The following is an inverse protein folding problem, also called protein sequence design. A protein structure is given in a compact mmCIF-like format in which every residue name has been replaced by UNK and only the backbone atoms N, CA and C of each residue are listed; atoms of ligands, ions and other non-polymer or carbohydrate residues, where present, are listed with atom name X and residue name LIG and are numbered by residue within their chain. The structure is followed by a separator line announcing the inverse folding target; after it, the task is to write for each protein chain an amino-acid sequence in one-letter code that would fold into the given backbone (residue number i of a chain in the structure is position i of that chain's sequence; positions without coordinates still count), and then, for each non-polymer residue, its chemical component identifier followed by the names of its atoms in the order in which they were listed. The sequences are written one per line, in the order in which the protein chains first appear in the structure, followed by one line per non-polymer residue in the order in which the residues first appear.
data_IF_593953735358
#
_entry.id   IF_593953735358
#
_cell.length_a   1.000
_cell.length_b   1.000
_cell.length_c   1.000
_cell.angle_alpha   90.00
_cell.angle_beta   90.00
_cell.angle_gamma   90.00
#
_symmetry.space_group_name_H-M   'P 1'
#
loop_
_entity.id
_entity.type
_entity.pdbx_description
1 polymer ?
#
# COMPACT_ATOMS: atom_id res chain seq x y z
N UNK A 1 15.85 -6.48 16.70
CA UNK A 1 14.69 -6.04 15.97
C UNK A 1 13.99 -4.58 16.90
N UNK A 2 14.79 -3.45 16.48
CA UNK A 2 14.90 -2.22 17.44
C UNK A 2 15.51 -0.71 16.20
N UNK A 3 16.14 -1.01 15.48
CA UNK A 3 16.39 -0.18 14.41
C UNK A 3 15.28 0.38 13.42
N UNK A 4 14.25 -0.26 12.71
CA UNK A 4 13.97 -0.12 12.25
C UNK A 4 12.24 1.19 12.88
N UNK A 5 12.08 0.90 13.71
CA UNK A 5 11.70 1.90 14.53
C UNK A 5 11.98 3.63 14.78
N UNK A 6 13.32 3.51 14.62
CA UNK A 6 13.96 5.15 15.32
C UNK A 6 13.75 6.26 13.96
N UNK A 7 14.30 5.51 12.63
CA UNK A 7 14.51 5.85 11.44
C UNK A 7 12.72 6.36 10.93
N UNK A 8 11.97 5.44 11.07
CA UNK A 8 10.37 5.30 10.70
C UNK A 8 9.89 6.44 11.84
N UNK A 9 10.21 6.92 12.95
CA UNK A 9 9.93 8.09 13.52
C UNK A 9 10.51 9.48 13.23
N UNK A 10 11.72 9.21 12.82
CA UNK A 10 12.79 10.30 12.57
C UNK A 10 12.05 11.13 11.12
N UNK A 11 11.38 10.02 10.27
CA UNK A 11 10.73 10.78 9.45
C UNK A 11 8.79 10.71 9.34
N UNK A 12 8.51 11.18 10.03
CA UNK A 12 7.52 11.42 10.99
C UNK A 12 6.23 12.90 10.06
N UNK A 13 7.24 13.83 10.14
CA UNK A 13 7.19 14.92 9.46
C UNK A 13 7.61 15.13 7.75
N UNK A 14 8.37 14.24 7.24
CA UNK A 14 9.04 14.15 6.01
C UNK A 14 10.15 15.21 6.15
N UNK A 15 11.09 15.39 7.62
CA UNK A 15 12.32 15.86 7.65
C UNK A 15 13.40 15.48 8.56
N UNK A 16 14.18 14.85 7.96
CA UNK A 16 15.43 14.46 9.41
C UNK A 16 16.51 15.96 9.60
N UNK A 17 16.18 16.27 10.98
CA UNK A 17 16.77 17.31 11.31
C UNK A 17 18.65 16.65 11.67
N UNK A 18 19.29 17.66 11.70
CA UNK A 18 20.49 18.11 11.78
C UNK A 18 20.87 16.27 13.44
N UNK A 19 20.36 16.90 14.37
CA UNK A 19 19.97 16.12 15.55
C UNK A 19 19.81 14.89 15.19
N UNK A 20 18.54 14.58 14.95
CA UNK A 20 17.88 13.45 14.60
C UNK A 20 19.17 12.35 13.67
N UNK A 21 19.55 12.89 12.96
CA UNK A 21 21.41 12.25 11.92
C UNK A 21 21.96 12.21 12.65
N UNK A 22 22.39 13.21 13.67
CA UNK A 22 23.32 12.73 14.84
C UNK A 22 23.13 11.54 15.77
N UNK A 23 21.81 11.46 16.26
CA UNK A 23 21.36 9.99 17.19
C UNK A 23 21.61 8.95 15.93
N UNK A 24 20.95 8.51 15.10
CA UNK A 24 21.08 7.55 13.99
C UNK A 24 22.42 7.03 14.01
N UNK A 25 23.66 8.22 13.44
CA UNK A 25 24.61 7.74 12.90
C UNK A 25 25.60 6.74 14.97
N UNK A 26 24.95 7.94 15.79
CA UNK A 26 25.51 7.54 17.24
C UNK A 26 25.41 5.94 17.73
N UNK A 27 23.50 5.52 17.17
CA UNK A 27 23.35 4.17 17.56
C UNK A 27 24.04 3.61 16.40
N UNK A 28 23.83 3.58 15.02
CA UNK A 28 24.51 2.86 14.28
C UNK A 28 26.06 2.67 14.35
N UNK A 29 26.79 3.24 15.24
CA UNK A 29 28.27 2.48 15.54
C UNK A 29 27.86 1.81 17.31
N UNK A 30 27.22 2.27 17.63
CA UNK A 30 27.22 0.91 18.88
C UNK A 30 26.55 -0.39 18.51
N UNK A 31 25.85 -0.36 16.77
CA UNK A 31 25.17 -1.54 16.40
C UNK A 31 26.05 -2.28 15.65
N UNK A 32 27.58 -1.93 15.51
CA UNK A 32 27.98 -2.00 14.54
C UNK A 32 27.68 -2.60 12.87
N UNK A 33 26.68 -1.59 12.29
CA UNK A 33 26.11 -1.26 11.20
C UNK A 33 26.65 -0.44 10.14
N UNK A 34 26.93 -1.66 9.12
CA UNK A 34 28.04 -1.09 8.06
C UNK A 34 27.41 0.50 7.26
N UNK A 35 28.66 1.17 7.42
CA UNK A 35 28.31 2.65 6.69
C UNK A 35 27.16 2.46 5.68
N UNK A 36 27.01 1.86 4.65
CA UNK A 36 26.19 1.46 3.52
C UNK A 36 24.75 1.44 4.22
N UNK A 37 24.93 0.71 5.14
CA UNK A 37 22.87 1.13 6.19
C UNK A 37 23.08 2.13 6.56
N UNK A 38 23.48 2.87 7.14
CA UNK A 38 23.73 3.90 7.87
C UNK A 38 23.05 4.88 6.71
N UNK A 39 24.26 5.16 5.07
CA UNK A 39 23.53 5.69 4.41
C UNK A 39 22.26 5.51 3.88
N UNK A 40 22.02 4.49 3.44
CA UNK A 40 20.24 4.19 3.56
C UNK A 40 19.54 4.91 4.30
N UNK A 41 19.86 4.98 5.86
CA UNK A 41 18.84 5.63 6.79
C UNK A 41 18.79 7.03 6.33
N UNK A 42 19.92 7.78 5.52
CA UNK A 42 19.65 9.35 5.51
C UNK A 42 19.08 9.46 4.25
N UNK A 43 18.57 8.38 3.59
CA UNK A 43 17.45 8.63 2.32
C UNK A 43 16.29 8.58 2.87
N UNK A 44 15.24 9.39 2.76
CA UNK A 44 14.04 9.18 2.95
C UNK A 44 13.36 7.96 3.07
N UNK A 45 13.43 6.84 4.15
CA UNK A 45 12.60 5.75 4.17
C UNK A 45 11.49 6.13 2.68
N UNK A 46 11.86 5.30 1.56
CA UNK A 46 10.63 5.55 0.15
C UNK A 46 9.51 4.63 1.00
N UNK A 47 9.11 5.31 1.63
CA UNK A 47 7.74 5.28 2.31
C UNK A 47 7.05 5.14 0.40
N UNK A 48 7.37 4.31 -0.28
CA UNK A 48 6.65 3.60 -1.64
C UNK A 48 5.25 3.99 -1.43
N UNK A 49 4.90 5.04 -1.36
CA UNK A 49 3.90 5.42 -2.28
C UNK A 49 3.74 4.81 -3.65
N UNK A 50 3.46 4.15 -4.07
CA UNK A 50 3.96 3.78 -5.57
C UNK A 50 2.92 5.05 -6.40
N UNK A 51 3.72 6.03 -6.82
CA UNK A 51 3.24 6.76 -7.62
C UNK A 51 3.04 5.78 -9.43
N UNK A 52 1.78 4.97 -9.48
CA UNK A 52 1.80 4.74 -10.55
C UNK A 52 1.69 5.61 -11.53
N UNK A 53 2.60 6.17 -11.94
CA UNK A 53 2.31 6.97 -13.50
C UNK A 53 2.56 5.67 -14.59
N UNK A 54 1.92 4.60 -14.39
CA UNK A 54 0.83 4.11 -15.71
C UNK A 54 0.15 3.98 -15.64
N UNK A 55 -0.43 4.03 -16.91
CA UNK A 55 -1.74 4.16 -17.73
C UNK A 55 -3.23 3.28 -16.90
N UNK A 56 -2.82 2.34 -15.77
CA UNK A 56 -3.77 1.77 -15.15
C UNK A 56 -4.75 2.80 -14.54
N UNK A 57 -5.96 2.66 -15.25
CA UNK A 57 -6.95 3.57 -14.81
C UNK A 57 -8.10 2.35 -14.68
N UNK A 58 -9.28 2.54 -14.06
CA UNK A 58 -10.27 1.95 -13.54
C UNK A 58 -11.55 2.82 -14.49
N UNK A 59 -11.89 2.04 -15.13
CA UNK A 59 -13.51 2.72 -16.11
C UNK A 59 -14.37 1.79 -15.67
N UNK A 60 -16.04 2.49 -15.65
CA UNK A 60 -17.23 2.09 -15.67
C UNK A 60 -17.33 0.63 -16.44
N UNK A 61 -17.66 -0.36 -16.00
CA UNK A 61 -17.61 -2.07 -16.43
C UNK A 61 -16.85 -2.82 -15.69
N UNK A 62 -15.57 -2.02 -15.32
CA UNK A 62 -14.28 -2.53 -14.94
C UNK A 62 -14.98 -3.64 -13.43
N UNK A 63 -14.63 -4.52 -13.54
CA UNK A 63 -15.15 -5.59 -12.38
C UNK A 63 -14.10 -5.39 -10.97
N UNK A 64 -14.17 -4.82 -9.83
CA UNK A 64 -13.52 -5.00 -8.50
C UNK A 64 -13.74 -6.10 -7.62
N UNK A 65 -13.08 -6.97 -7.47
CA UNK A 65 -13.13 -7.87 -6.70
C UNK A 65 -12.85 -7.24 -5.15
N UNK A 66 -13.15 -7.32 -3.95
CA UNK A 66 -13.61 -6.96 -2.75
C UNK A 66 -13.01 -8.44 -1.53
N UNK A 67 -11.90 -8.39 -1.20
CA UNK A 67 -11.94 -9.39 0.08
C UNK A 67 -11.33 -8.57 1.19
N UNK A 68 -11.55 -9.34 2.93
CA UNK A 68 -11.71 -8.82 3.83
C UNK A 68 -12.27 -8.28 4.44
N UNK A 69 -12.53 -7.45 5.77
CA UNK A 69 -12.57 -6.54 6.68
C UNK A 69 -12.44 -5.20 6.08
N UNK A 70 -13.31 -4.63 5.31
CA UNK A 70 -13.18 -3.23 4.73
C UNK A 70 -13.18 -2.12 5.53
N UNK A 71 -12.99 -1.16 5.67
CA UNK A 71 -13.49 0.11 6.63
C UNK A 71 -14.69 0.05 6.55
N UNK A 72 -15.20 0.18 5.21
CA UNK A 72 -17.05 0.41 4.72
C UNK A 72 -17.53 -0.99 5.17
N UNK A 73 -18.26 -1.36 5.69
CA UNK A 73 -19.13 -2.43 5.58
C UNK A 73 -19.85 -3.14 3.86
N UNK A 74 -19.51 -4.05 3.70
CA UNK A 74 -19.79 -5.17 2.66
C UNK A 74 -20.85 -4.07 1.05
N UNK A 75 -22.21 -4.49 1.60
CA UNK A 75 -22.90 -3.56 1.46
C UNK A 75 -22.93 -2.18 0.84
N UNK A 76 -22.91 -1.49 1.31
CA UNK A 76 -22.34 -0.11 1.36
C UNK A 76 -21.46 -0.31 0.24
N UNK A 77 -20.05 -0.33 0.47
CA UNK A 77 -19.09 -0.24 -0.99
C UNK A 77 -19.10 -0.98 -1.80
N UNK A 78 -20.03 -1.91 -2.09
CA UNK A 78 -20.81 -2.42 -3.37
C UNK A 78 -22.02 -1.59 -3.80
N UNK A 79 -22.76 -0.71 -3.06
CA UNK A 79 -23.67 0.33 -3.50
C UNK A 79 -22.62 1.47 -4.23
N UNK A 80 -21.69 1.79 -3.24
CA UNK A 80 -21.22 2.76 -4.00
C UNK A 80 -20.32 2.50 -5.39
N UNK A 81 -19.72 1.46 -5.37
CA UNK A 81 -19.19 1.10 -6.79
C UNK A 81 -19.94 0.79 -7.86
N UNK A 82 -21.34 -0.06 -7.58
CA UNK A 82 -22.46 0.36 -8.83
C UNK A 82 -22.97 1.51 -8.81
N UNK A 83 -22.90 2.40 -8.21
CA UNK A 83 -23.26 4.23 -8.30
C UNK A 83 -22.41 4.89 -9.49
N UNK A 84 -21.15 4.20 -8.81
CA UNK A 84 -20.02 4.72 -10.26
C UNK A 84 -19.82 3.88 -11.25
N UNK A 85 -20.71 2.81 -11.81
CA UNK A 85 -20.83 2.56 -13.50
C UNK A 85 -19.57 0.76 -12.68
N UNK A 86 -19.15 0.19 -11.82
CA UNK A 86 -18.07 -0.43 -11.61
C UNK A 86 -19.20 -1.67 -11.27
N UNK A 87 -18.68 -2.80 -11.11
CA UNK A 87 -18.95 -3.93 -11.06
C UNK A 87 -18.31 -4.75 -10.21
N UNK A 88 -18.51 -5.22 -8.35
CA UNK A 88 -18.27 -5.63 -7.95
C UNK A 88 -18.44 -6.65 -7.45
N UNK A 89 -17.36 -7.37 -7.00
CA UNK A 89 -17.53 -8.76 -6.30
C UNK A 89 -17.25 -9.60 -4.99
N UNK A 90 -17.53 -10.26 -4.89
CA UNK A 90 -16.95 -11.23 -3.43
C UNK A 90 -15.64 -12.38 -3.68
N UNK A 91 -16.39 -13.09 -4.70
CA UNK A 91 -15.39 -13.98 -5.28
C UNK A 91 -14.76 -13.40 -6.82
N UNK A 92 -13.11 -13.86 -6.54
CA UNK A 92 -12.15 -14.25 -7.21
C UNK A 92 -12.62 -14.36 -8.64
N UNK A 93 -12.52 -13.25 -9.83
CA UNK A 93 -12.94 -13.95 -10.93
C UNK A 93 -11.27 -13.40 -12.14
N UNK A 94 -10.86 -13.88 -13.32
CA UNK A 94 -10.25 -13.85 -14.14
C UNK A 94 -10.68 -12.55 -14.74
N UNK A 95 -11.56 -12.16 -14.87
CA UNK A 95 -11.99 -10.60 -15.38
C UNK A 95 -11.54 -9.31 -14.51
N UNK A 96 -11.94 -9.95 -13.43
CA UNK A 96 -11.20 -8.65 -12.52
C UNK A 96 -10.16 -7.50 -12.78
N UNK A 97 -10.65 -6.72 -13.02
CA UNK A 97 -9.01 -5.68 -13.12
C UNK A 97 -8.36 -5.20 -11.94
N UNK A 98 -9.00 -5.11 -10.36
CA UNK A 98 -7.89 -5.38 -9.30
C UNK A 98 -9.11 -5.79 -8.17
N UNK A 99 -8.18 -6.41 -7.51
CA UNK A 99 -8.08 -6.97 -6.31
C UNK A 99 -8.32 -6.04 -4.89
N UNK A 100 -9.31 -5.48 -3.87
CA UNK A 100 -9.01 -4.62 -3.06
C UNK A 100 -9.01 -5.38 -1.93
N UNK A 101 -7.62 -5.13 -0.98
CA UNK A 101 -8.11 -6.05 -0.15
C UNK A 101 -7.52 -4.96 1.54
N UNK A 102 -7.86 -5.27 2.39
CA UNK A 102 -7.61 -4.32 3.70
C UNK A 102 -5.85 -4.47 3.80
N UNK A 103 -5.28 -5.64 3.62
CA UNK A 103 -4.03 -5.78 3.40
C UNK A 103 -3.50 -7.10 2.28
N UNK A 104 -2.85 -5.58 1.60
CA UNK A 104 -2.29 -6.29 0.13
C UNK A 104 -1.40 -7.56 0.19
N UNK A 105 -0.33 -7.52 1.51
CA UNK A 105 0.56 -8.89 1.64
C UNK A 105 -0.56 -10.03 1.97
N UNK A 106 -1.55 -10.28 2.10
CA UNK A 106 -2.64 -11.01 3.05
C UNK A 106 -1.75 -12.45 2.21
N UNK A 107 -2.19 -13.26 2.36
CA UNK A 107 -1.87 -14.68 1.88
C UNK A 107 -3.32 -15.69 1.73
N UNK A 108 -4.45 -15.05 1.68
CA UNK A 108 -5.10 -15.40 1.34
C UNK A 108 -5.89 -16.31 0.00
N UNK A 109 -6.40 -17.14 0.15
CA UNK A 109 -6.76 -17.93 -1.21
C UNK A 109 -7.02 -17.00 -2.65
N UNK A 110 -7.83 -16.01 -2.12
CA UNK A 110 -8.16 -14.96 -3.33
C UNK A 110 -7.04 -14.02 -3.53
N UNK A 111 -6.04 -13.79 -2.79
CA UNK A 111 -4.76 -12.92 -2.95
C UNK A 111 -3.90 -13.82 -3.80
N UNK A 112 -3.75 -15.03 -3.68
CA UNK A 112 -2.91 -16.31 -3.95
C UNK A 112 -3.48 -15.91 -5.55
N UNK A 113 -4.67 -16.59 -5.70
CA UNK A 113 -5.26 -16.09 -7.00
C UNK A 113 -5.25 -14.76 -7.75
N UNK A 114 -5.37 -13.83 -7.20
CA UNK A 114 -5.17 -12.67 -7.60
C UNK A 114 -3.74 -12.57 -8.50
N UNK A 115 -2.63 -13.00 -7.81
CA UNK A 115 -1.44 -13.19 -8.11
C UNK A 115 -0.90 -14.09 -9.27
N UNK A 116 -1.40 -14.87 -9.09
CA UNK A 116 -1.87 -16.11 -10.56
C UNK A 116 -2.66 -15.33 -12.03
N UNK A 117 -3.45 -14.39 -11.74
CA UNK A 117 -4.06 -14.06 -13.16
C UNK A 117 -3.18 -12.94 -13.25
N UNK A 118 -2.34 -12.28 -12.19
CA UNK A 118 -1.70 -11.32 -12.81
C UNK A 118 -2.42 -10.00 -12.70
N UNK A 119 -3.20 -9.90 -11.52
CA UNK A 119 -4.35 -9.51 -11.07
C UNK A 119 -3.87 -7.95 -10.06
N UNK A 120 -3.85 -6.35 -10.31
CA UNK A 120 -3.19 -6.00 -8.75
C UNK A 120 -3.64 -6.35 -7.85
N UNK A 121 -3.49 -6.13 -6.54
CA UNK A 121 -3.69 -5.98 -5.19
C UNK A 121 -3.70 -4.73 -4.78
N UNK A 122 -4.60 -3.68 -4.44
CA UNK A 122 -4.26 -2.79 -3.61
C UNK A 122 -5.51 -2.39 -2.12
N UNK A 123 -5.18 -1.44 -1.40
CA UNK A 123 -6.20 -1.24 -0.38
C UNK A 123 -7.40 -0.48 -1.14
N UNK A 124 -8.18 -0.16 0.15
CA UNK A 124 -8.86 0.83 0.10
C UNK A 124 -8.93 2.14 -0.69
N UNK A 125 -7.66 3.13 0.13
CA UNK A 125 -6.62 3.90 -0.40
C UNK A 125 -6.60 4.36 -1.64
N UNK A 126 -5.96 3.09 -1.92
CA UNK A 126 -5.77 2.49 -3.24
C UNK A 126 -7.07 2.82 -4.33
N UNK A 127 -7.82 2.68 -4.03
CA UNK A 127 -9.45 2.60 -4.81
C UNK A 127 -9.82 3.87 -4.63
N UNK A 128 -9.82 4.87 -3.73
CA UNK A 128 -9.92 6.14 -3.34
C UNK A 128 -9.42 7.01 -4.08
N UNK A 129 -7.65 6.78 -4.42
CA UNK A 129 -6.90 7.23 -5.03
C UNK A 129 -7.42 7.09 -6.74
N UNK A 130 -7.76 6.35 -6.74
CA UNK A 130 -7.69 5.73 -8.32
C UNK A 130 -9.18 6.51 -8.95
N UNK A 131 -10.18 6.15 -8.47
CA UNK A 131 -11.69 7.07 -8.30
C UNK A 131 -11.46 8.33 -8.19
N UNK A 132 -10.36 9.12 -7.48
CA UNK A 132 -10.08 10.35 -7.43
C UNK A 132 -10.95 11.23 -6.38
N UNK A 133 -11.39 10.24 -5.44
CA UNK A 133 -11.99 10.40 -4.27
C UNK A 133 -11.46 11.09 -2.71
N UNK A 134 -9.91 11.32 -2.95
CA UNK A 134 -9.15 12.02 -2.30
C UNK A 134 -9.66 13.32 -1.89
#
# INVERSE_FOLDING_TARGET
MQQSRLVTAAWADGKLTEREWSDIQAIGSVLEVDDATILNAATPPVLTTPTLSTGFRLVPGDTIVITGDTRRDRPESFRILEQMGFVPKNSMVKSAKVLVAADPDSMSGKAKQARQYGIPIITEDGLERLLGMD
#
